data_IF_472965237390
#
_entry.id   IF_472965237390
#
_cell.length_a   1.000
_cell.length_b   1.000
_cell.length_c   1.000
_cell.angle_alpha   90.00
_cell.angle_beta   90.00
_cell.angle_gamma   90.00
#
_symmetry.space_group_name_H-M   'P 1'
#
loop_
_entity.id
_entity.type
_entity.pdbx_description
1 polymer ?
#
# COMPACT_ATOMS: atom_id res chain seq x y z
N UNK A 1 51.78 -62.58 73.90
CA UNK A 1 50.44 -62.33 74.94
C UNK A 1 50.29 -60.75 75.15
N UNK A 2 48.64 -60.04 75.38
CA UNK A 2 48.56 -59.32 75.47
C UNK A 2 48.02 -58.54 74.12
N UNK A 3 46.36 -58.44 74.40
CA UNK A 3 45.60 -58.07 73.63
C UNK A 3 45.32 -56.36 73.67
N UNK A 4 44.38 -55.58 72.75
CA UNK A 4 43.27 -54.62 73.66
C UNK A 4 43.85 -53.15 72.62
N UNK A 5 42.67 -52.69 72.65
CA UNK A 5 42.07 -52.29 71.94
C UNK A 5 41.52 -50.85 71.67
N UNK A 6 41.02 -50.21 70.80
CA UNK A 6 39.69 -49.01 70.38
C UNK A 6 40.15 -47.86 70.61
N UNK A 7 39.80 -46.47 70.09
CA UNK A 7 38.85 -46.00 68.98
C UNK A 7 38.76 -45.33 68.48
N UNK A 8 38.85 -44.68 67.26
CA UNK A 8 37.78 -43.14 66.65
C UNK A 8 38.37 -42.05 66.78
N UNK A 9 38.52 -41.09 66.05
CA UNK A 9 37.24 -40.76 65.53
C UNK A 9 38.03 -39.93 63.93
N UNK A 10 37.49 -39.96 62.48
CA UNK A 10 37.79 -39.40 61.57
C UNK A 10 37.12 -37.80 61.71
N UNK A 11 37.19 -37.25 61.20
CA UNK A 11 36.71 -35.54 60.47
C UNK A 11 37.40 -35.13 59.19
N UNK A 12 37.37 -35.56 58.51
CA UNK A 12 37.45 -35.01 56.71
C UNK A 12 37.00 -33.94 57.21
N UNK A 13 37.86 -32.68 56.37
CA UNK A 13 37.02 -31.25 55.80
C UNK A 13 36.91 -31.62 54.50
N UNK A 14 35.76 -31.90 53.66
CA UNK A 14 36.05 -31.99 52.00
C UNK A 14 35.69 -30.61 51.31
N UNK A 15 36.36 -30.22 50.87
CA UNK A 15 35.76 -28.62 50.34
C UNK A 15 35.66 -29.26 48.75
N UNK A 16 34.83 -28.89 48.42
CA UNK A 16 33.98 -29.08 46.83
C UNK A 16 34.37 -27.72 46.00
N UNK A 17 34.88 -27.93 45.06
CA UNK A 17 34.98 -27.14 43.64
C UNK A 17 34.12 -27.30 42.86
N UNK A 18 33.32 -26.80 42.35
CA UNK A 18 32.12 -26.89 41.69
C UNK A 18 32.60 -25.90 40.73
N UNK A 19 33.40 -26.68 39.41
CA UNK A 19 33.73 -25.98 38.11
C UNK A 19 32.78 -26.30 37.05
N UNK A 20 32.10 -24.96 36.50
CA UNK A 20 31.21 -24.28 35.75
C UNK A 20 31.58 -24.34 34.42
N UNK A 21 31.19 -25.24 33.66
CA UNK A 21 31.68 -25.81 31.89
C UNK A 21 30.71 -24.43 30.90
N UNK A 22 31.46 -23.85 30.71
CA UNK A 22 30.51 -22.30 29.72
C UNK A 22 30.51 -23.26 28.61
N UNK A 23 29.14 -23.42 28.06
CA UNK A 23 29.08 -24.01 26.61
C UNK A 23 28.70 -22.68 25.69
N UNK A 24 29.73 -22.40 24.73
CA UNK A 24 29.42 -21.35 23.47
C UNK A 24 27.89 -20.98 23.30
N UNK A 25 27.14 -20.51 23.43
CA UNK A 25 25.93 -19.68 23.20
C UNK A 25 25.97 -19.14 21.62
N UNK A 26 26.12 -20.40 20.73
CA UNK A 26 25.92 -19.82 19.07
C UNK A 26 24.41 -19.04 18.80
N UNK A 27 24.66 -17.57 18.39
CA UNK A 27 23.69 -16.67 18.27
C UNK A 27 23.61 -17.12 16.95
N UNK A 28 22.05 -18.15 16.62
CA UNK A 28 21.46 -18.44 15.90
C UNK A 28 20.48 -16.81 15.45
N UNK A 29 21.28 -16.31 14.36
CA UNK A 29 20.38 -15.58 13.63
C UNK A 29 18.87 -15.78 12.99
N UNK A 30 18.36 -16.20 13.83
CA UNK A 30 16.59 -16.22 13.04
C UNK A 30 16.60 -15.37 12.71
N UNK A 31 16.80 -15.25 11.08
CA UNK A 31 16.09 -14.63 9.81
C UNK A 31 14.52 -14.57 10.32
N UNK A 32 14.66 -12.67 10.90
CA UNK A 32 12.85 -12.59 10.79
C UNK A 32 12.13 -12.57 9.86
N UNK A 33 11.93 -13.64 9.10
CA UNK A 33 10.98 -13.56 7.96
C UNK A 33 9.21 -12.75 8.48
N UNK A 34 9.86 -11.91 9.22
CA UNK A 34 8.00 -11.40 9.55
C UNK A 34 6.99 -11.17 8.42
N UNK A 35 6.00 -12.01 8.39
CA UNK A 35 5.32 -11.12 7.37
C UNK A 35 4.55 -9.89 8.01
N UNK A 36 5.20 -8.69 7.48
CA UNK A 36 4.52 -7.23 7.36
C UNK A 36 3.04 -7.50 8.01
N UNK A 37 2.19 -6.43 8.51
CA UNK A 37 1.03 -6.73 8.62
C UNK A 37 0.47 -6.83 7.82
N UNK A 38 -0.94 -7.69 7.22
CA UNK A 38 -1.47 -7.59 6.39
C UNK A 38 -1.98 -6.13 5.61
N UNK A 39 -2.22 -5.85 4.19
CA UNK A 39 -2.96 -4.79 3.78
C UNK A 39 -4.64 -4.47 4.57
N UNK A 40 -4.76 -3.42 4.64
CA UNK A 40 -6.11 -3.00 4.86
C UNK A 40 -7.00 -2.81 3.98
N UNK A 41 -7.53 -3.77 3.05
CA UNK A 41 -7.97 -3.60 1.81
C UNK A 41 -9.40 -3.04 2.06
N UNK A 42 -9.91 -3.15 3.37
CA UNK A 42 -10.68 -2.16 3.65
C UNK A 42 -11.07 -1.05 3.83
N UNK A 43 -9.94 -0.31 4.51
CA UNK A 43 -9.35 0.67 4.81
C UNK A 43 -9.23 1.88 3.49
N UNK A 44 -9.53 2.88 3.69
CA UNK A 44 -10.05 4.25 2.97
C UNK A 44 -9.01 5.45 3.08
N UNK A 45 -8.09 6.13 2.98
CA UNK A 45 -7.73 7.36 3.01
C UNK A 45 -8.07 8.12 2.27
N UNK A 46 -9.51 8.76 2.86
CA UNK A 46 -10.35 10.32 2.57
C UNK A 46 -9.53 11.21 2.82
N UNK A 47 -9.62 12.08 1.45
CA UNK A 47 -8.87 13.33 1.23
C UNK A 47 -7.16 13.01 1.51
N UNK A 48 -6.73 12.03 1.03
CA UNK A 48 -4.93 11.65 1.26
C UNK A 48 -4.37 12.63 0.93
N UNK A 49 -4.65 13.51 0.05
CA UNK A 49 -3.78 14.43 -0.71
C UNK A 49 -3.72 15.67 0.40
N UNK A 50 -4.29 15.21 1.60
CA UNK A 50 -4.13 16.76 2.93
C UNK A 50 -3.20 16.45 3.68
N UNK A 51 -2.74 14.94 3.52
CA UNK A 51 -1.61 14.83 4.22
C UNK A 51 -0.44 15.16 4.04
N UNK A 52 0.37 15.30 4.73
CA UNK A 52 2.38 15.53 4.96
C UNK A 52 2.52 14.77 3.52
N UNK A 53 2.54 13.51 3.73
CA UNK A 53 3.28 12.76 2.32
C UNK A 53 1.88 12.16 1.73
N UNK A 54 1.21 12.66 0.15
CA UNK A 54 -0.04 11.95 -0.17
C UNK A 54 0.56 10.84 -0.40
N UNK A 55 -0.48 9.41 -0.57
CA UNK A 55 -0.04 8.80 -1.07
C UNK A 55 0.77 7.55 0.23
N UNK A 56 2.02 7.91 0.13
CA UNK A 56 3.19 7.33 0.89
C UNK A 56 2.58 7.16 2.65
N UNK A 57 1.61 8.09 3.56
CA UNK A 57 1.20 7.80 4.66
C UNK A 57 0.17 6.51 4.66
N UNK A 58 -0.60 6.81 3.22
CA UNK A 58 -1.73 6.06 3.36
C UNK A 58 -0.78 3.86 3.03
N UNK A 59 0.08 4.32 2.21
CA UNK A 59 0.56 3.63 1.87
C UNK A 59 1.74 2.49 2.94
N UNK A 60 1.99 3.29 4.23
CA UNK A 60 2.92 3.05 5.08
C UNK A 60 1.98 2.42 5.95
N UNK A 61 0.67 3.10 6.54
CA UNK A 61 -0.11 2.77 7.17
C UNK A 61 -1.52 1.20 6.73
N UNK A 62 -0.86 0.82 5.56
CA UNK A 62 -0.73 -0.06 4.48
C UNK A 62 -2.75 -0.09 4.33
N UNK A 63 -3.01 0.66 3.53
CA UNK A 63 -4.54 1.26 3.23
C UNK A 63 -4.71 0.53 2.04
N UNK A 64 -6.04 0.02 1.60
CA UNK A 64 -6.80 -0.37 0.44
C UNK A 64 -6.78 0.46 -0.60
N UNK A 65 -7.46 1.57 -0.18
CA UNK A 65 -7.82 2.95 -0.94
C UNK A 65 -7.22 4.27 -0.57
N UNK A 66 -7.37 5.12 -2.01
CA UNK A 66 -7.22 6.38 -1.48
C UNK A 66 -7.82 6.92 -2.00
N UNK A 67 -7.92 8.39 -1.97
CA UNK A 67 -8.65 9.28 -2.93
C UNK A 67 -8.23 10.77 -3.34
N UNK A 68 -8.39 11.27 -4.59
CA UNK A 68 -7.72 12.21 -5.15
C UNK A 68 -8.85 13.35 -5.61
N UNK A 69 -9.43 14.31 -5.15
CA UNK A 69 -10.02 15.22 -5.90
C UNK A 69 -9.11 15.92 -7.01
N UNK A 70 -10.26 15.69 -8.26
CA UNK A 70 -9.34 16.44 -9.42
C UNK A 70 -9.77 17.55 -9.74
N UNK A 71 -8.98 18.48 -10.50
CA UNK A 71 -9.57 19.94 -11.18
C UNK A 71 -8.71 19.90 -12.38
N UNK A 72 -9.77 20.14 -13.63
CA UNK A 72 -8.79 20.54 -14.81
C UNK A 72 -8.57 21.86 -15.11
N UNK A 73 -7.19 22.32 -15.28
CA UNK A 73 -6.92 23.58 -15.11
C UNK A 73 -6.06 23.89 -16.46
N UNK A 74 -6.05 24.58 -16.96
CA UNK A 74 -5.12 24.49 -18.33
C UNK A 74 -4.48 23.48 -18.75
N UNK A 75 -5.57 22.38 -18.89
CA UNK A 75 -4.87 21.24 -19.50
C UNK A 75 -4.16 20.16 -18.34
N UNK A 76 -3.77 20.50 -17.35
CA UNK A 76 -3.47 20.06 -15.87
C UNK A 76 -4.84 19.31 -15.18
N UNK A 77 -4.14 18.04 -14.65
CA UNK A 77 -5.01 17.66 -13.50
C UNK A 77 -4.53 17.90 -12.21
N UNK A 78 -4.54 19.04 -12.04
CA UNK A 78 -4.56 19.15 -10.26
C UNK A 78 -5.35 19.06 -9.13
N UNK A 79 -4.69 18.55 -7.65
CA UNK A 79 -5.48 17.83 -6.80
C UNK A 79 -5.62 18.71 -5.69
N UNK A 80 -6.77 19.11 -5.49
CA UNK A 80 -7.05 19.66 -4.12
C UNK A 80 -8.41 19.66 -3.78
N UNK A 81 -8.86 20.20 -2.15
CA UNK A 81 -10.36 19.53 -2.03
C UNK A 81 -11.28 21.24 -2.39
N UNK A 82 -10.71 22.42 -2.29
CA UNK A 82 -11.19 23.54 -2.68
C UNK A 82 -10.24 24.18 -3.96
N UNK A 83 -10.90 25.17 -4.81
CA UNK A 83 -10.50 25.55 -5.70
C UNK A 83 -9.43 27.02 -5.23
N UNK A 84 -9.00 27.40 -4.64
CA UNK A 84 -8.49 27.93 -3.80
C UNK A 84 -7.06 27.82 -3.04
N UNK A 85 -6.72 25.93 -2.99
CA UNK A 85 -5.73 25.29 -2.76
C UNK A 85 -5.33 24.62 -4.23
N UNK A 86 -5.40 24.95 -5.09
CA UNK A 86 -4.82 24.70 -6.28
C UNK A 86 -3.66 24.91 -6.43
N UNK A 87 -2.42 23.88 -6.30
CA UNK A 87 -0.93 24.29 -6.91
C UNK A 87 -1.19 24.00 -7.81
N UNK A 88 0.17 24.62 -9.06
CA UNK A 88 0.15 23.92 -10.30
C UNK A 88 1.24 22.75 -9.74
N UNK A 89 2.27 22.27 -8.79
CA UNK A 89 3.00 21.46 -8.80
C UNK A 89 2.05 20.73 -7.80
N UNK A 90 1.10 20.56 -7.61
CA UNK A 90 -0.03 19.31 -7.08
C UNK A 90 -0.64 18.52 -8.20
N UNK A 91 -0.03 17.62 -9.58
CA UNK A 91 -0.44 17.19 -9.94
C UNK A 91 -1.25 15.37 -9.98
N UNK A 92 -2.00 15.00 -10.23
CA UNK A 92 -2.33 13.74 -9.95
C UNK A 92 -1.18 12.75 -10.56
N UNK A 93 -0.49 13.48 -11.42
CA UNK A 93 1.14 12.75 -11.46
C UNK A 93 1.93 12.42 -10.73
N UNK A 94 2.06 14.17 -9.98
CA UNK A 94 3.26 13.61 -9.08
C UNK A 94 2.43 13.43 -7.96
N UNK A 95 1.19 13.43 -7.58
CA UNK A 95 0.75 13.03 -6.04
C UNK A 95 0.80 11.41 -6.57
N UNK A 96 0.16 11.18 -7.31
CA UNK A 96 -0.59 9.32 -6.82
C UNK A 96 0.69 8.89 -8.19
N UNK A 97 -0.02 9.02 -9.78
CA UNK A 97 0.68 7.88 -10.87
C UNK A 97 2.11 7.77 -11.16
N UNK A 98 3.08 8.76 -10.80
CA UNK A 98 3.99 8.75 -10.64
C UNK A 98 4.82 7.81 -10.06
N UNK A 99 4.72 7.76 -8.17
CA UNK A 99 5.19 7.20 -7.20
C UNK A 99 4.43 5.89 -7.19
N UNK A 100 3.09 5.57 -8.05
CA UNK A 100 2.57 4.27 -7.42
C UNK A 100 3.40 3.42 -8.67
N UNK A 101 3.44 3.64 -9.88
CA UNK A 101 4.41 3.30 -11.19
C UNK A 101 6.14 3.15 -10.87
N UNK A 102 6.57 4.26 -9.90
CA UNK A 102 7.57 3.79 -9.27
C UNK A 102 7.53 2.83 -8.57
N UNK A 103 6.50 2.57 -7.48
CA UNK A 103 6.86 1.55 -6.04
C UNK A 103 6.37 0.12 -6.81
N UNK A 104 5.20 0.10 -7.86
CA UNK A 104 5.02 -1.49 -8.22
C UNK A 104 6.03 -1.83 -9.40
N UNK A 105 6.61 -1.12 -10.17
CA UNK A 105 7.99 -1.41 -10.95
C UNK A 105 8.96 -1.72 -10.03
N UNK A 106 9.06 -1.19 -8.77
CA UNK A 106 10.22 -1.99 -7.91
C UNK A 106 10.09 -3.23 -6.79
N UNK A 107 8.41 -3.61 -7.26
CA UNK A 107 8.16 -4.78 -6.44
C UNK A 107 7.35 -5.88 -7.42
N UNK A 108 7.84 -5.48 -8.84
CA UNK A 108 7.27 -6.66 -9.32
C UNK A 108 5.73 -6.27 -9.65
N UNK A 109 5.18 -5.52 -10.18
CA UNK A 109 3.72 -5.29 -10.54
C UNK A 109 2.87 -5.16 -9.11
N UNK A 110 3.45 -5.25 -7.95
CA UNK A 110 2.54 -4.93 -6.62
C UNK A 110 2.42 -3.77 -5.95
N UNK A 111 1.64 -2.83 -5.17
CA UNK A 111 1.86 -2.21 -4.66
C UNK A 111 2.61 -2.22 -2.90
N UNK A 112 1.63 -3.86 -2.54
CA UNK A 112 2.25 -4.37 -1.42
C UNK A 112 3.28 -5.15 -1.73
N UNK A 113 4.04 -6.21 -0.81
CA UNK A 113 5.07 -7.34 -1.45
C UNK A 113 4.20 -8.21 -0.84
N UNK A 114 4.93 -9.17 -1.92
CA UNK A 114 3.95 -10.82 -1.34
C UNK A 114 2.38 -10.75 -1.56
N UNK A 115 1.83 -9.36 -1.71
CA UNK A 115 0.15 -9.46 -1.61
C UNK A 115 -0.15 -8.88 -3.71
N UNK A 116 -1.25 -9.73 -3.92
CA UNK A 116 -1.65 -9.38 -4.86
C UNK A 116 -2.93 -8.76 -5.03
N UNK A 117 -3.54 -8.69 -4.95
CA UNK A 117 -4.37 -6.70 -4.27
C UNK A 117 -4.09 -5.79 -5.03
N UNK A 118 -5.23 -5.46 -5.23
CA UNK A 118 -5.12 -3.68 -6.00
C UNK A 118 -5.64 -2.94 -5.52
N UNK A 119 -4.51 -1.83 -5.73
CA UNK A 119 -5.10 -0.35 -4.53
C UNK A 119 -6.26 0.12 -5.34
N UNK A 120 -7.43 0.25 -4.86
CA UNK A 120 -8.22 1.33 -5.44
C UNK A 120 -7.60 3.26 -5.28
N UNK A 121 -7.75 3.44 -6.41
CA UNK A 121 -7.36 4.86 -6.73
C UNK A 121 -8.73 5.47 -6.67
N UNK A 122 -9.61 6.32 -5.46
CA UNK A 122 -10.83 6.68 -5.62
C UNK A 122 -10.67 8.14 -6.50
N UNK A 123 -11.44 9.34 -7.80
CA UNK A 123 -10.77 9.81 -7.98
C UNK A 123 -11.91 10.39 -8.26
N UNK A 124 -12.45 11.64 -7.57
CA UNK A 124 -13.29 12.67 -7.67
C UNK A 124 -13.10 13.95 -8.56
N UNK A 125 -14.33 14.09 -9.90
CA UNK A 125 -14.18 14.88 -10.58
C UNK A 125 -14.91 16.05 -9.74
N UNK A 126 -13.78 17.49 -9.47
CA UNK A 126 -14.98 18.19 -8.92
C UNK A 126 -15.03 19.59 -10.08
N UNK A 127 -14.47 19.43 -11.56
CA UNK A 127 -14.94 20.33 -12.26
C UNK A 127 -16.22 19.51 -12.97
N UNK A 128 -16.02 20.42 -14.52
CA UNK A 128 -16.80 19.70 -15.82
C UNK A 128 -16.41 18.34 -16.26
N UNK A 129 -17.36 16.90 -16.26
CA UNK A 129 -17.16 15.94 -16.21
C UNK A 129 -16.84 15.26 -17.39
N UNK A 130 -17.44 15.65 -18.36
CA UNK A 130 -16.92 14.99 -19.58
C UNK A 130 -15.55 15.73 -20.27
N UNK A 131 -14.61 17.09 -19.92
CA UNK A 131 -13.62 17.05 -20.55
C UNK A 131 -12.78 16.29 -19.49
N UNK A 132 -12.86 16.87 -18.36
CA UNK A 132 -11.86 16.41 -17.43
C UNK A 132 -11.58 14.93 -17.18
N UNK A 133 -12.67 13.96 -17.60
CA UNK A 133 -12.66 12.57 -17.73
C UNK A 133 -11.55 12.37 -19.11
N UNK A 134 -11.94 12.43 -20.17
CA UNK A 134 -11.39 13.24 -21.19
C UNK A 134 -9.67 12.81 -21.11
N UNK A 135 -9.43 14.39 -20.65
CA UNK A 135 -8.02 14.75 -20.13
C UNK A 135 -7.87 13.08 -18.92
N UNK A 136 -8.07 12.90 -17.80
CA UNK A 136 -7.95 11.76 -16.95
C UNK A 136 -7.41 10.59 -18.03
N UNK A 137 -8.35 10.22 -18.42
CA UNK A 137 -8.08 8.99 -19.46
C UNK A 137 -6.65 8.78 -20.36
N UNK A 138 -6.78 9.98 -20.86
CA UNK A 138 -5.59 10.50 -21.81
C UNK A 138 -4.20 10.42 -21.11
N UNK A 139 -4.27 10.81 -19.37
CA UNK A 139 -2.77 10.81 -18.25
C UNK A 139 -2.93 9.43 -18.25
N UNK A 140 -4.02 8.47 -17.54
CA UNK A 140 -3.98 6.73 -17.68
C UNK A 140 -3.61 5.57 -18.83
N UNK A 141 -3.58 6.34 -19.67
CA UNK A 141 -2.83 5.62 -20.97
C UNK A 141 -1.62 5.63 -20.91
N UNK A 142 -0.38 6.34 -20.74
CA UNK A 142 0.79 6.89 -20.20
C UNK A 142 1.09 5.71 -18.94
N UNK A 143 0.22 5.12 -18.71
CA UNK A 143 0.60 4.12 -17.12
C UNK A 143 -0.22 2.69 -17.89
N UNK A 144 0.09 2.20 -18.53
CA UNK A 144 -0.99 0.74 -19.09
C UNK A 144 -0.53 0.46 -18.32
N UNK A 145 0.89 -0.37 -18.15
CA UNK A 145 1.41 -1.66 -16.56
C UNK A 145 0.71 -1.34 -15.09
N UNK A 146 0.32 0.06 -15.22
CA UNK A 146 -0.34 -0.23 -13.86
C UNK A 146 -1.65 -0.14 -13.09
N UNK A 147 -3.05 0.12 -14.14
CA UNK A 147 -4.44 0.01 -14.17
C UNK A 147 -4.70 -1.29 -14.24
N UNK A 148 -5.86 -1.75 -13.96
CA UNK A 148 -7.08 -2.60 -14.15
C UNK A 148 -7.51 -1.71 -15.05
N UNK A 149 -7.65 -2.72 -16.16
CA UNK A 149 -8.39 -2.41 -17.28
C UNK A 149 -9.68 -2.68 -17.97
N UNK A 150 -9.88 -2.55 -18.40
CA UNK A 150 -11.24 -3.39 -19.27
C UNK A 150 -11.13 -2.95 -20.79
N UNK A 151 -11.55 -3.91 -21.35
CA UNK A 151 -11.31 -4.10 -22.65
C UNK A 151 -12.06 -5.47 -23.50
N UNK A 152 -13.07 -5.38 -24.56
CA UNK A 152 -13.69 -6.31 -25.49
C UNK A 152 -14.89 -7.32 -24.30
N UNK A 153 -15.68 -6.64 -23.49
CA UNK A 153 -15.82 -6.84 -22.27
C UNK A 153 -14.94 -7.91 -21.25
N UNK A 154 -14.24 -7.78 -21.38
CA UNK A 154 -13.13 -8.22 -20.01
C UNK A 154 -12.73 -7.41 -19.31
N UNK A 155 -12.03 -7.87 -18.01
CA UNK A 155 -11.17 -7.15 -17.07
C UNK A 155 -10.00 -7.97 -16.85
N UNK A 156 -8.92 -7.04 -17.13
CA UNK A 156 -7.63 -7.59 -16.92
C UNK A 156 -6.89 -6.71 -15.71
N UNK A 157 -6.73 -7.85 -14.64
CA UNK A 157 -6.51 -6.88 -13.39
C UNK A 157 -4.84 -6.01 -13.21
N UNK A 158 -5.10 -5.13 -12.41
CA UNK A 158 -3.79 -4.69 -12.33
C UNK A 158 -3.02 -4.27 -11.20
N UNK A 159 -2.41 -3.43 -10.88
CA UNK A 159 -1.90 -3.04 -9.69
C UNK A 159 -2.78 -2.13 -8.54
N UNK A 160 -3.34 -1.27 -9.08
CA UNK A 160 -4.35 -0.11 -9.18
C UNK A 160 -5.22 0.17 -9.99
N UNK A 161 -6.63 0.49 -9.49
CA UNK A 161 -7.88 -0.23 -9.83
C UNK A 161 -8.08 2.02 -9.83
N UNK A 162 -8.55 2.14 -10.88
CA UNK A 162 -9.04 3.86 -10.84
C UNK A 162 -10.03 3.87 -10.98
N UNK A 163 -11.12 4.23 -10.29
CA UNK A 163 -12.40 4.34 -10.26
C UNK A 163 -12.85 5.94 -9.73
N UNK A 164 -13.64 6.58 -11.05
CA UNK A 164 -14.05 8.09 -11.42
C UNK A 164 -15.31 8.61 -10.57
N UNK A 165 -15.20 9.10 -9.42
CA UNK A 165 -16.79 9.68 -8.91
C UNK A 165 -16.99 11.32 -9.00
N UNK A 166 -18.14 11.37 -8.54
CA UNK A 166 -17.81 13.32 -8.67
C UNK A 166 -19.20 13.08 -10.13
N UNK A 167 -18.75 14.24 -10.76
CA UNK A 167 -19.42 14.72 -11.77
C UNK A 167 -20.21 13.27 -12.64
N UNK A 168 -21.28 13.71 -13.14
CA UNK A 168 -21.97 12.12 -13.74
C UNK A 168 -21.71 12.50 -15.32
N UNK A 169 -21.17 13.70 -15.98
CA UNK A 169 -20.92 14.01 -17.03
C UNK A 169 -19.79 12.65 -17.70
N UNK A 170 -18.84 12.57 -16.58
CA UNK A 170 -18.05 11.50 -17.07
C UNK A 170 -18.47 10.27 -17.65
N UNK A 171 -19.33 9.46 -17.15
CA UNK A 171 -19.93 8.46 -17.33
C UNK A 171 -20.23 8.17 -19.51
N UNK A 172 -20.77 9.45 -19.92
CA UNK A 172 -20.61 9.09 -20.96
C UNK A 172 -20.16 8.79 -22.42
N UNK A 173 -18.82 9.70 -22.13
CA UNK A 173 -17.63 9.31 -22.89
C UNK A 173 -17.11 7.55 -21.99
N UNK A 174 -17.10 7.56 -21.03
CA UNK A 174 -16.81 6.30 -20.19
C UNK A 174 -17.15 5.08 -20.78
N UNK A 175 -18.39 5.27 -21.01
CA UNK A 175 -19.50 3.78 -21.68
C UNK A 175 -18.88 3.52 -23.08
N UNK A 176 -18.58 4.67 -23.69
CA UNK A 176 -18.57 4.88 -25.36
C UNK A 176 -17.20 3.76 -25.67
N UNK A 177 -16.38 3.57 -24.38
CA UNK A 177 -14.93 3.02 -24.38
C UNK A 177 -14.61 1.74 -24.79
N UNK A 178 -14.23 1.23 -25.58
CA UNK A 178 -13.80 0.09 -25.95
C UNK A 178 -12.93 -0.72 -24.99
N UNK A 179 -12.03 -0.08 -24.69
CA UNK A 179 -11.10 0.06 -23.84
C UNK A 179 -10.43 1.60 -22.90
N UNK A 180 -10.80 0.40 -21.44
CA UNK A 180 -10.50 1.93 -21.02
C UNK A 180 -9.75 1.58 -19.38
N UNK A 181 -9.04 2.38 -18.94
CA UNK A 181 -8.38 2.04 -17.67
C UNK A 181 -8.51 2.53 -15.87
N UNK A 182 -10.15 3.43 -16.32
CA UNK A 182 -10.72 3.66 -15.20
C UNK A 182 -11.76 2.98 -15.24
N UNK A 183 -12.83 2.81 -13.91
CA UNK A 183 -13.90 2.36 -13.79
C UNK A 183 -14.78 3.55 -12.96
N UNK A 184 -16.49 3.25 -13.15
CA UNK A 184 -16.96 3.92 -12.90
C UNK A 184 -17.60 3.66 -11.30
N UNK A 185 -17.51 4.65 -10.61
CA UNK A 185 -18.42 4.89 -9.28
C UNK A 185 -20.06 4.90 -9.24
N UNK A 186 -20.42 3.47 -9.84
CA UNK A 186 -22.22 3.71 -9.98
C UNK A 186 -22.96 4.03 -8.72
N UNK A 187 -24.38 4.68 -9.43
CA UNK A 187 -25.02 5.23 -8.28
C UNK A 187 -26.21 3.98 -8.07
N UNK A 188 -27.23 3.81 -7.08
CA UNK A 188 -28.12 3.23 -7.59
C UNK A 188 -29.17 3.41 -8.65
N UNK A 189 -29.08 4.25 -9.24
CA UNK A 189 -29.81 4.19 -10.40
C UNK A 189 -29.30 3.51 -11.29
N UNK A 190 -28.05 3.30 -11.23
CA UNK A 190 -27.16 2.66 -12.74
C UNK A 190 -27.57 1.09 -12.21
N UNK A 191 -27.94 0.54 -11.32
CA UNK A 191 -28.67 -0.64 -11.50
C UNK A 191 -29.88 -1.19 -12.12
#
# INVERSE_FOLDING_TARGET
>A
MALTTRRRALTTLGAALAGAVALPAGSALASQGGHGPRPLWRAHAHNDYEHPRPLLDALDHRFGSVEADIYLVGGQLLVAHDPEDLDPSRTLESLYLDPLAARVRARHGRVYRRDRGSLQLLIDIKTEGEATYLELDRRLRRYKHLFTSYAHGRVFPGAVTAVVSGDRAARAPMEAQRSRRAFYDGRLTDL
#
